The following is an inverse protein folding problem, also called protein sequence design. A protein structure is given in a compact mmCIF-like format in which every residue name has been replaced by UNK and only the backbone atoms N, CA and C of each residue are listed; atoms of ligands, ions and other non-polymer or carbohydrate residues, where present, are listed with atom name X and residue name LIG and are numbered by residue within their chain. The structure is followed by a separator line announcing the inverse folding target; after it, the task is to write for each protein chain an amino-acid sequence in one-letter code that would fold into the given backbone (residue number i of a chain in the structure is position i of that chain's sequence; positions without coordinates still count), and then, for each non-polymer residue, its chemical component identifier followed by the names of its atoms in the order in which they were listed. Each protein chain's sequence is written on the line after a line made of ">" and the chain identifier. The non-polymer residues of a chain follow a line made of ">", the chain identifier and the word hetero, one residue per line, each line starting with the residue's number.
data_IF_593867024455
#
_entry.id   IF_593867024455
#
_cell.length_a   1.000
_cell.length_b   1.000
_cell.length_c   1.000
_cell.angle_alpha   90.00
_cell.angle_beta   90.00
_cell.angle_gamma   90.00
#
_symmetry.space_group_name_H-M   'P 1'
#
loop_
_entity.id
_entity.type
_entity.pdbx_description
1 polymer ?
#
# COMPACT_ATOMS: atom_id res chain seq x y z
N UNK A 1 7.07 -12.30 27.75
CA UNK A 1 8.27 -12.21 27.35
C UNK A 1 8.88 -13.05 27.66
N UNK A 2 9.70 -13.40 26.02
CA UNK A 2 10.58 -14.59 26.18
C UNK A 2 11.79 -14.33 26.83
N UNK A 3 12.00 -15.84 27.14
CA UNK A 3 13.78 -15.14 28.05
C UNK A 3 14.79 -15.23 26.95
N UNK A 4 14.98 -15.17 25.88
CA UNK A 4 16.03 -14.45 25.48
C UNK A 4 15.61 -12.56 25.21
N UNK A 5 14.44 -12.62 25.25
CA UNK A 5 13.65 -10.83 25.01
C UNK A 5 14.30 -10.57 26.44
N UNK A 6 14.11 -10.89 27.19
CA UNK A 6 14.94 -10.75 28.74
C UNK A 6 16.27 -10.16 28.96
N UNK A 7 17.13 -11.47 28.71
CA UNK A 7 18.42 -11.35 28.43
C UNK A 7 19.20 -10.14 27.66
N UNK A 8 18.47 -9.90 26.30
CA UNK A 8 19.07 -9.00 25.19
C UNK A 8 18.23 -7.45 26.13
N UNK A 9 17.32 -7.64 26.25
CA UNK A 9 16.72 -6.20 26.86
C UNK A 9 17.84 -5.44 28.10
N UNK A 10 18.02 -6.61 29.04
CA UNK A 10 19.29 -6.70 30.09
C UNK A 10 20.41 -6.10 29.47
N UNK A 11 21.06 -6.40 28.58
CA UNK A 11 22.47 -6.64 28.35
C UNK A 11 22.56 -5.23 27.50
N UNK A 12 21.53 -5.17 26.62
CA UNK A 12 21.33 -3.36 26.15
C UNK A 12 20.92 -2.46 27.40
N UNK A 13 20.17 -2.49 28.31
CA UNK A 13 19.65 -1.57 29.17
C UNK A 13 21.64 -1.32 29.99
N UNK A 14 21.86 -2.39 30.05
CA UNK A 14 23.28 -2.19 30.99
C UNK A 14 24.26 -1.44 29.94
N UNK A 15 24.48 -1.73 28.69
CA UNK A 15 25.12 -0.91 28.23
C UNK A 15 24.94 0.21 27.57
N UNK A 16 23.36 0.84 26.92
CA UNK A 16 23.43 2.34 26.85
C UNK A 16 23.31 3.15 28.43
N UNK A 17 23.24 2.09 29.70
CA UNK A 17 23.80 3.22 30.43
C UNK A 17 25.31 3.57 30.51
N UNK A 18 26.09 3.09 30.39
CA UNK A 18 27.81 3.13 30.02
C UNK A 18 27.64 3.92 28.74
N UNK A 19 26.76 3.87 28.05
CA UNK A 19 26.85 4.97 26.66
C UNK A 19 26.37 5.54 26.27
N UNK A 20 25.99 6.37 27.27
CA UNK A 20 24.47 7.79 27.21
C UNK A 20 24.65 8.33 25.84
N UNK A 21 23.44 8.28 25.55
CA UNK A 21 23.80 9.08 24.14
C UNK A 21 24.37 9.08 22.34
N UNK A 22 25.12 7.95 22.92
CA UNK A 22 25.71 7.14 21.68
C UNK A 22 24.69 6.01 20.81
N UNK A 23 23.54 6.52 20.44
CA UNK A 23 22.82 5.88 20.04
C UNK A 23 23.03 4.69 18.46
N UNK A 24 23.64 5.35 17.78
CA UNK A 24 24.62 3.96 16.61
C UNK A 24 25.38 3.48 17.34
N UNK A 25 25.86 3.31 18.56
CA UNK A 25 27.13 2.76 18.98
C UNK A 25 26.13 1.40 19.38
N UNK A 26 24.45 1.84 20.33
CA UNK A 26 23.76 0.96 21.13
C UNK A 26 23.37 -0.01 19.67
N UNK A 27 23.11 1.10 18.67
CA UNK A 27 21.61 0.04 17.80
C UNK A 27 22.56 -0.94 16.73
N UNK A 28 24.28 -0.38 16.98
CA UNK A 28 24.77 -1.53 16.60
C UNK A 28 25.29 -2.65 17.21
N UNK A 29 25.50 -2.06 18.60
CA UNK A 29 25.45 -3.71 19.23
C UNK A 29 23.96 -4.77 19.11
N UNK A 30 22.78 -4.15 18.88
CA UNK A 30 21.84 -4.50 18.95
C UNK A 30 21.62 -5.62 17.87
N UNK A 31 21.98 -5.11 16.89
CA UNK A 31 22.54 -5.52 15.18
C UNK A 31 23.33 -6.66 15.09
N UNK A 32 24.16 -6.45 16.26
CA UNK A 32 24.96 -7.53 16.34
C UNK A 32 24.52 -9.03 16.58
N UNK A 33 23.54 -8.98 17.59
CA UNK A 33 22.73 -10.36 17.89
C UNK A 33 22.25 -11.01 16.80
N UNK A 34 22.85 -12.52 17.08
CA UNK A 34 22.09 -13.59 15.95
C UNK A 34 21.09 -14.56 16.86
N UNK A 35 20.20 -14.87 16.32
CA UNK A 35 19.44 -15.59 16.67
C UNK A 35 19.63 -16.87 17.33
N UNK A 36 20.52 -17.74 16.58
CA UNK A 36 21.05 -18.88 16.84
C UNK A 36 22.01 -18.97 18.43
N UNK A 37 22.53 -17.62 18.91
CA UNK A 37 23.01 -17.66 20.10
C UNK A 37 22.21 -17.15 21.26
N UNK A 38 20.85 -17.17 21.13
CA UNK A 38 19.62 -16.80 21.95
C UNK A 38 18.42 -17.84 22.33
N UNK A 39 17.98 -18.23 20.95
CA UNK A 39 16.98 -18.75 20.77
C UNK A 39 16.90 -19.42 19.36
N UNK A 40 16.09 -20.72 18.97
CA UNK A 40 15.38 -21.43 17.56
C UNK A 40 14.66 -21.00 16.57
N UNK A 41 13.95 -19.77 17.51
CA UNK A 41 12.91 -19.40 16.96
C UNK A 41 12.97 -17.73 16.56
N UNK A 42 13.73 -18.22 15.12
CA UNK A 42 13.73 -16.72 14.73
C UNK A 42 12.34 -16.34 13.98
N UNK A 43 11.64 -16.53 14.09
CA UNK A 43 10.27 -15.56 13.55
C UNK A 43 9.90 -14.77 15.12
N UNK A 44 10.41 -15.23 15.87
CA UNK A 44 9.74 -13.95 17.53
C UNK A 44 11.29 -13.04 17.97
N UNK A 45 12.38 -13.81 17.14
CA UNK A 45 13.77 -12.95 17.39
C UNK A 45 13.72 -11.98 16.47
N UNK A 46 13.67 -11.66 15.71
CA UNK A 46 13.78 -10.84 14.53
C UNK A 46 12.60 -9.77 14.87
N UNK A 47 10.94 -9.63 14.94
CA UNK A 47 10.90 -8.50 15.56
C UNK A 47 10.91 -8.24 16.67
N UNK A 48 11.49 -8.63 17.53
CA UNK A 48 11.76 -8.58 18.96
C UNK A 48 12.42 -7.31 18.50
N UNK A 49 13.72 -7.87 18.15
CA UNK A 49 15.37 -7.02 17.85
C UNK A 49 15.10 -5.35 16.76
N UNK A 50 14.09 -5.58 15.91
CA UNK A 50 13.39 -4.74 15.05
C UNK A 50 12.96 -3.38 16.02
N UNK A 51 12.10 -4.07 16.90
CA UNK A 51 11.59 -3.37 17.74
C UNK A 51 12.12 -2.53 19.01
N UNK A 52 13.14 -3.70 19.07
CA UNK A 52 14.35 -2.95 20.17
C UNK A 52 15.36 -1.30 19.47
N UNK A 53 15.68 -1.59 17.60
CA UNK A 53 16.25 -1.40 17.29
C UNK A 53 15.20 0.23 17.02
N UNK A 54 13.93 0.52 16.71
CA UNK A 54 13.12 1.07 16.28
C UNK A 54 13.15 2.34 17.94
N UNK A 55 12.85 1.77 19.46
CA UNK A 55 13.38 2.02 20.25
C UNK A 55 14.05 3.35 20.66
N UNK A 56 15.20 2.70 20.41
CA UNK A 56 16.89 3.79 20.88
C UNK A 56 16.57 5.03 19.43
N UNK A 57 16.22 4.29 17.77
CA UNK A 57 15.97 5.27 17.10
C UNK A 57 14.83 6.76 17.27
N UNK A 58 13.94 6.10 17.83
CA UNK A 58 12.59 6.89 18.02
C UNK A 58 13.37 7.90 19.48
N UNK A 59 14.02 7.57 20.28
CA UNK A 59 14.88 8.05 21.48
C UNK A 59 15.94 8.93 21.01
N UNK A 60 16.39 8.63 19.98
CA UNK A 60 17.94 9.76 19.12
C UNK A 60 16.66 11.06 18.49
N UNK A 61 15.56 10.36 18.28
CA UNK A 61 14.99 11.31 17.06
C UNK A 61 14.36 12.66 18.27
N UNK A 62 13.92 12.35 19.23
CA UNK A 62 13.47 12.86 20.67
C UNK A 62 14.52 13.66 21.09
N UNK A 63 15.22 13.68 21.33
CA UNK A 63 17.15 14.02 21.49
C UNK A 63 17.12 15.07 20.32
N UNK A 64 17.39 14.77 19.76
CA UNK A 64 17.80 16.06 18.29
C UNK A 64 17.19 17.01 18.47
N UNK A 65 15.34 16.56 18.54
CA UNK A 65 14.52 17.38 18.56
C UNK A 65 14.94 18.58 19.74
N UNK A 66 15.26 18.14 20.83
CA UNK A 66 15.85 18.81 21.87
C UNK A 66 17.18 19.95 21.41
N UNK A 67 17.88 18.75 21.21
CA UNK A 67 19.17 19.14 21.11
C UNK A 67 20.07 20.08 19.64
N UNK A 68 19.43 20.04 18.84
CA UNK A 68 19.55 20.32 17.25
C UNK A 68 20.70 19.70 16.44
N UNK A 69 21.67 19.08 17.24
CA UNK A 69 22.95 18.45 17.62
C UNK A 69 23.19 17.85 16.05
N UNK A 70 24.21 18.63 14.99
CA UNK A 70 24.82 18.20 14.02
C UNK A 70 25.14 16.75 13.69
N UNK A 71 25.67 16.39 14.86
CA UNK A 71 26.51 14.96 14.91
C UNK A 71 25.50 14.00 15.22
N UNK A 72 24.68 14.14 15.98
CA UNK A 72 23.26 13.48 16.47
C UNK A 72 22.46 12.89 15.24
N UNK A 73 22.16 14.08 14.28
CA UNK A 73 21.15 14.14 12.81
C UNK A 73 22.40 12.84 12.34
N UNK A 74 23.39 13.35 11.82
CA UNK A 74 24.43 12.71 11.23
C UNK A 74 24.36 11.22 11.62
N UNK A 75 24.30 10.64 12.93
CA UNK A 75 24.41 9.32 13.56
C UNK A 75 22.62 8.88 13.02
N UNK A 76 22.07 9.68 13.26
CA UNK A 76 20.28 9.01 13.25
C UNK A 76 20.61 8.50 11.53
N UNK A 77 21.01 9.15 10.40
CA UNK A 77 20.94 9.42 9.10
C UNK A 77 21.76 7.95 8.88
N UNK A 78 22.89 7.84 8.93
CA UNK A 78 23.79 6.87 9.66
C UNK A 78 22.91 5.30 9.55
N UNK A 79 22.31 5.28 10.86
CA UNK A 79 21.77 4.28 11.69
C UNK A 79 20.60 3.95 10.38
N UNK A 80 19.64 4.96 10.15
CA UNK A 80 18.53 4.56 8.94
C UNK A 80 19.01 4.18 7.41
N UNK A 81 20.46 4.51 7.20
CA UNK A 81 20.55 4.25 5.79
C UNK A 81 20.68 2.14 5.81
N UNK A 82 21.20 1.90 7.25
CA UNK A 82 21.11 0.47 7.25
C UNK A 82 19.70 -0.07 7.65
N UNK A 83 18.76 0.81 8.26
CA UNK A 83 17.05 0.14 8.26
C UNK A 83 16.57 0.49 7.41
N UNK A 84 16.50 -0.25 5.72
CA UNK A 84 15.36 -0.09 5.04
C UNK A 84 13.95 -0.02 5.48
N UNK A 85 13.58 -0.42 6.29
CA UNK A 85 11.95 -0.64 6.29
C UNK A 85 11.66 0.62 7.28
N UNK A 86 12.59 1.40 8.03
CA UNK A 86 12.31 2.73 8.42
C UNK A 86 12.70 3.97 8.02
N UNK A 87 13.93 3.85 6.92
CA UNK A 87 15.19 4.38 6.22
C UNK A 87 14.21 6.05 6.37
N UNK A 88 12.65 6.29 5.80
CA UNK A 88 12.37 7.76 5.06
C UNK A 88 11.67 8.51 5.92
N UNK A 89 11.06 7.60 6.55
CA UNK A 89 10.25 8.25 8.49
C UNK A 89 11.14 9.05 8.85
N UNK A 90 12.03 8.15 9.36
CA UNK A 90 13.36 8.58 10.17
C UNK A 90 14.01 9.74 9.87
N UNK A 91 14.27 9.97 8.29
CA UNK A 91 14.96 10.84 7.60
C UNK A 91 14.13 12.08 7.50
N UNK A 92 12.63 11.53 7.47
CA UNK A 92 11.85 13.60 7.35
C UNK A 92 11.83 13.66 8.65
N UNK A 93 11.47 12.85 9.15
CA UNK A 93 11.61 13.31 10.80
C UNK A 93 12.08 14.30 11.44
N UNK A 94 13.69 14.33 11.27
CA UNK A 94 14.61 15.30 11.14
C UNK A 94 14.75 16.71 11.26
N UNK A 95 13.72 16.84 10.22
CA UNK A 95 13.19 18.26 9.52
C UNK A 95 14.46 19.24 8.58
N UNK A 96 15.76 18.49 8.51
CA UNK A 96 16.54 19.13 8.15
C UNK A 96 16.70 19.15 6.68
N UNK A 97 16.85 19.80 5.95
CA UNK A 97 16.74 20.22 4.54
C UNK A 97 17.75 19.12 3.74
N UNK A 98 18.77 19.18 3.87
CA UNK A 98 20.43 18.07 3.45
C UNK A 98 19.48 16.54 3.31
N UNK A 99 18.59 16.47 4.42
CA UNK A 99 18.11 15.38 4.35
C UNK A 99 16.90 14.48 4.32
N UNK A 100 15.94 15.63 4.04
CA UNK A 100 15.08 15.96 2.76
C UNK A 100 15.47 15.82 1.25
N UNK A 101 16.22 16.02 0.88
CA UNK A 101 16.70 16.14 -0.41
C UNK A 101 17.52 15.09 -0.74
N UNK A 102 18.30 13.86 0.70
CA UNK A 102 18.46 12.44 0.64
C UNK A 102 16.73 12.02 -0.20
N UNK A 103 16.16 12.06 0.93
CA UNK A 103 14.83 11.59 0.51
C UNK A 103 14.15 11.48 -0.99
N UNK A 104 14.02 13.03 -1.32
CA UNK A 104 14.00 13.50 -2.66
C UNK A 104 14.67 12.90 -3.56
N UNK A 105 15.76 12.31 -3.77
CA UNK A 105 16.78 11.86 -4.41
C UNK A 105 16.03 10.17 -4.23
N UNK A 106 15.73 9.53 -3.28
CA UNK A 106 15.38 8.32 -3.61
C UNK A 106 14.40 8.06 -4.12
N UNK A 107 13.29 9.12 -3.83
CA UNK A 107 11.82 9.07 -4.63
C UNK A 107 12.14 9.41 -5.59
N UNK A 108 13.02 10.15 -6.67
CA UNK A 108 13.31 10.39 -7.77
C UNK A 108 13.85 8.88 -8.22
N UNK A 109 14.87 8.11 -7.92
CA UNK A 109 15.45 7.22 -8.17
C UNK A 109 14.37 5.60 -8.34
N UNK A 110 13.63 6.11 -7.24
CA UNK A 110 12.38 5.05 -7.21
C UNK A 110 11.06 5.01 -8.64
N UNK A 111 11.25 6.45 -9.07
CA UNK A 111 10.19 7.13 -10.02
C UNK A 111 11.33 6.16 -11.65
N UNK A 112 12.74 5.46 -11.65
CA UNK A 112 13.02 5.53 -12.58
C UNK A 112 12.94 3.36 -13.10
N UNK A 113 11.79 3.00 -12.02
CA UNK A 113 11.64 1.84 -11.92
C UNK A 113 12.41 0.63 -11.48
N UNK A 114 11.81 -0.53 -11.21
CA UNK A 114 12.61 -2.04 -10.51
C UNK A 114 14.21 -2.60 -11.07
N UNK A 115 13.92 -2.51 -12.55
CA UNK A 115 14.83 -2.55 -13.98
C UNK A 115 16.16 -1.73 -13.23
N UNK A 116 15.78 -0.59 -13.17
CA UNK A 116 16.94 0.83 -13.04
C UNK A 116 17.25 0.13 -11.83
N UNK A 117 16.79 -0.21 -10.64
CA UNK A 117 17.30 -0.07 -9.12
C UNK A 117 17.65 -1.37 -9.16
N UNK A 118 17.60 -2.64 -9.36
CA UNK A 118 18.14 -3.59 -9.44
C UNK A 118 19.12 -3.60 -10.26
N UNK A 119 19.47 -2.77 -11.46
CA UNK A 119 20.77 -2.82 -12.28
C UNK A 119 22.14 -1.78 -12.06
N UNK A 120 21.55 -0.63 -10.72
CA UNK A 120 22.16 -0.21 -9.58
C UNK A 120 22.89 -0.26 -8.66
N UNK A 121 22.49 -1.63 -8.07
CA UNK A 121 22.26 -2.06 -6.93
C UNK A 121 21.85 -1.07 -5.95
N UNK A 122 20.92 -0.46 -5.86
CA UNK A 122 19.81 0.53 -5.36
C UNK A 122 19.24 -0.25 -4.55
N UNK A 123 19.37 0.01 -3.19
CA UNK A 123 17.93 -0.55 -2.15
C UNK A 123 16.66 0.70 -1.94
N UNK A 124 15.94 1.16 -3.15
CA UNK A 124 14.99 2.05 -3.13
C UNK A 124 13.74 1.22 -2.74
N UNK A 125 13.02 1.86 -2.64
CA UNK A 125 11.37 1.28 -2.85
C UNK A 125 10.34 2.30 -2.54
N UNK A 126 9.09 2.28 -2.94
CA UNK A 126 7.95 3.25 -2.00
C UNK A 126 7.92 3.92 -1.06
N UNK A 127 8.26 3.20 -0.40
CA UNK A 127 8.29 4.40 0.87
C UNK A 127 8.58 5.74 0.95
N UNK A 128 9.35 5.43 0.08
CA UNK A 128 10.65 6.87 -0.30
C UNK A 128 9.11 7.96 -0.60
N UNK A 129 8.14 7.65 -1.35
CA UNK A 129 7.00 8.35 -1.51
C UNK A 129 6.39 9.12 -0.85
N UNK A 130 5.81 7.43 0.09
CA UNK A 130 5.00 7.94 1.29
C UNK A 130 5.84 8.97 2.64
N UNK A 131 7.10 9.02 2.39
CA UNK A 131 7.52 9.43 3.37
C UNK A 131 7.69 11.61 2.58
N UNK A 132 7.72 11.66 1.62
CA UNK A 132 7.43 12.44 0.71
C UNK A 132 6.07 13.03 1.46
N UNK A 133 5.08 12.21 0.80
CA UNK A 133 3.76 12.15 1.16
C UNK A 133 3.77 13.23 2.86
N UNK A 134 4.28 12.51 3.78
CA UNK A 134 3.89 13.04 5.01
C UNK A 134 5.13 14.20 5.24
N UNK A 135 6.14 14.23 4.82
CA UNK A 135 6.92 16.00 4.58
C UNK A 135 5.91 16.76 4.37
N UNK A 136 5.15 16.54 3.79
CA UNK A 136 4.22 17.58 2.59
C UNK A 136 3.34 18.29 3.96
N UNK A 137 3.53 18.24 4.94
CA UNK A 137 3.07 18.80 6.31
C UNK A 137 3.60 19.77 7.06
N UNK A 138 5.02 19.65 6.78
CA UNK A 138 6.11 20.78 7.20
C UNK A 138 6.45 21.51 6.21
N UNK A 139 5.91 22.76 6.12
CA UNK A 139 5.83 23.81 5.44
C UNK A 139 6.96 24.17 4.69
N UNK A 140 8.30 23.92 5.48
CA UNK A 140 9.71 24.04 4.88
C UNK A 140 9.98 23.20 3.36
N UNK A 141 9.15 21.94 3.54
CA UNK A 141 9.55 21.06 2.50
C UNK A 141 7.60 21.03 1.38
N UNK A 142 6.67 21.73 2.05
CA UNK A 142 5.50 21.33 1.16
C UNK A 142 5.78 21.99 -0.38
N UNK A 143 6.50 22.98 -1.00
CA UNK A 143 6.63 23.45 -2.00
C UNK A 143 7.03 22.49 -2.77
N UNK A 144 8.32 21.89 -2.73
CA UNK A 144 9.48 20.78 -3.12
C UNK A 144 8.92 19.68 -3.21
N UNK A 145 7.91 19.17 -2.43
CA UNK A 145 6.69 17.46 -2.25
C UNK A 145 5.93 18.30 -3.80
N UNK A 146 5.39 19.49 -3.47
CA UNK A 146 4.45 18.97 -4.18
C UNK A 146 4.88 19.72 -5.95
N UNK A 147 6.20 20.02 -6.37
CA UNK A 147 6.79 20.65 -7.48
C UNK A 147 7.01 18.84 -7.82
N UNK A 148 7.62 18.02 -7.09
CA UNK A 148 7.86 16.51 -6.96
C UNK A 148 6.73 15.90 -7.77
N UNK A 149 5.68 16.39 -6.64
CA UNK A 149 4.58 15.21 -7.44
C UNK A 149 4.30 15.72 -8.45
N UNK A 150 3.80 16.77 -8.61
CA UNK A 150 3.34 17.23 -10.36
C UNK A 150 4.37 17.05 -11.18
N UNK A 151 5.52 16.55 -11.08
CA UNK A 151 6.57 16.30 -12.43
C UNK A 151 6.76 14.92 -12.44
N UNK A 152 6.60 14.12 -11.04
CA UNK A 152 6.56 12.34 -11.18
C UNK A 152 6.29 11.89 -12.78
N UNK A 153 5.11 11.57 -12.88
CA UNK A 153 4.81 11.20 -13.82
C UNK A 153 5.15 11.55 -15.39
N UNK A 154 5.82 12.74 -15.42
CA UNK A 154 6.15 13.13 -16.50
C UNK A 154 7.80 12.37 -16.62
N UNK A 155 8.57 12.97 -15.74
CA UNK A 155 10.01 12.08 -15.29
C UNK A 155 9.29 10.34 -15.65
N UNK A 156 8.79 9.78 -14.76
CA UNK A 156 8.43 8.40 -15.05
C UNK A 156 8.64 8.00 -16.40
N UNK A 157 7.75 8.67 -17.57
CA UNK A 157 7.64 8.73 -18.83
C UNK A 157 9.06 8.89 -19.19
N UNK A 158 9.48 9.79 -19.30
CA UNK A 158 10.86 10.33 -19.59
C UNK A 158 11.58 9.65 -19.34
N UNK A 159 12.10 8.98 -18.06
CA UNK A 159 12.71 7.92 -18.01
C UNK A 159 12.88 6.42 -18.64
N UNK A 160 11.73 5.84 -18.37
CA UNK A 160 11.22 4.99 -19.19
C UNK A 160 11.48 4.63 -20.80
N UNK A 161 11.37 5.77 -21.35
CA UNK A 161 11.38 5.95 -22.73
C UNK A 161 13.22 6.06 -23.10
N UNK A 162 13.49 6.96 -22.31
CA UNK A 162 15.07 7.53 -22.73
C UNK A 162 16.30 6.23 -21.99
N UNK A 163 15.72 5.62 -21.47
CA UNK A 163 17.20 4.71 -21.10
C UNK A 163 17.42 3.83 -22.06
N UNK A 164 19.02 3.91 -21.50
CA UNK A 164 19.97 2.76 -23.13
C UNK A 164 19.92 1.82 -22.30
N UNK A 165 19.36 0.27 -22.85
CA UNK A 165 19.31 -0.60 -22.79
C UNK A 165 20.32 -1.46 -23.73
N UNK A 166 21.20 -2.43 -23.58
CA UNK A 166 22.40 -3.01 -24.87
C UNK A 166 22.39 -2.05 -25.68
N UNK A 167 22.80 -0.48 -24.93
CA UNK A 167 23.14 0.57 -26.50
C UNK A 167 22.37 0.80 -27.05
N UNK A 168 20.69 0.92 -26.59
CA UNK A 168 19.80 1.27 -27.39
C UNK A 168 18.63 2.00 -26.34
N UNK A 169 17.80 2.91 -26.89
CA UNK A 169 16.52 3.50 -26.02
C UNK A 169 15.80 2.16 -26.45
N UNK A 170 15.78 1.90 -24.63
CA UNK A 170 14.75 0.59 -24.04
C UNK A 170 13.27 1.51 -24.76
N UNK A 171 12.42 2.25 -25.28
CA UNK A 171 11.04 2.88 -25.47
C UNK A 171 10.48 2.09 -24.84
N UNK A 172 10.44 2.00 -23.63
CA UNK A 172 9.30 1.14 -22.70
C UNK A 172 8.43 2.62 -21.98
N UNK A 173 7.16 1.50 -21.55
CA UNK A 173 6.42 2.38 -20.61
C UNK A 173 7.12 2.66 -18.91
N UNK A 174 6.59 3.50 -18.34
CA UNK A 174 6.87 2.99 -16.41
C UNK A 174 6.57 1.90 -16.50
N UNK A 175 7.12 1.23 -15.41
CA UNK A 175 6.75 0.01 -14.82
C UNK A 175 4.81 0.04 -13.71
N UNK A 176 3.93 -0.41 -13.67
CA UNK A 176 2.83 -0.96 -13.23
C UNK A 176 2.99 -0.45 -11.72
N UNK A 177 3.84 -1.30 -10.87
CA UNK A 177 4.15 -0.66 -9.61
C UNK A 177 4.56 0.73 -9.21
N UNK A 178 5.60 1.26 -10.07
CA UNK A 178 5.77 2.69 -9.79
C UNK A 178 4.56 3.55 -9.63
N UNK A 179 4.02 3.35 -11.21
CA UNK A 179 2.50 4.41 -11.21
C UNK A 179 1.77 4.17 -9.82
N UNK A 180 1.02 2.58 -9.70
CA UNK A 180 0.05 2.59 -8.57
C UNK A 180 1.01 2.77 -7.41
N UNK A 181 1.96 3.22 -6.96
CA UNK A 181 2.61 3.35 -5.60
C UNK A 181 2.96 5.23 -5.76
N UNK A 182 3.12 5.58 -6.74
CA UNK A 182 3.26 7.12 -6.72
C UNK A 182 1.39 7.43 -6.70
N UNK A 183 0.66 7.15 -7.50
CA UNK A 183 -1.17 7.28 -7.13
C UNK A 183 -1.22 7.04 -5.73
N UNK A 184 -0.84 6.18 -4.88
CA UNK A 184 -0.86 5.45 -3.66
C UNK A 184 -0.55 6.47 -2.24
N UNK A 185 0.27 6.87 -2.67
CA UNK A 185 1.29 7.77 -2.19
C UNK A 185 0.50 9.29 -1.80
N UNK A 186 -0.22 9.90 -3.19
CA UNK A 186 -0.66 11.10 -3.69
C UNK A 186 -2.23 10.92 -2.71
N UNK A 187 -2.22 9.65 -2.92
CA UNK A 187 -4.20 9.79 -2.20
C UNK A 187 -4.01 9.36 -0.72
N UNK A 188 -2.72 9.01 -0.11
CA UNK A 188 -2.30 9.04 1.33
C UNK A 188 -2.43 10.41 2.00
N UNK A 189 -2.55 11.33 1.21
CA UNK A 189 -2.26 13.03 1.43
C UNK A 189 -3.92 12.95 1.99
N UNK A 190 -4.27 13.96 2.90
CA UNK A 190 -5.52 14.44 3.62
C UNK A 190 -6.14 15.00 2.46
N UNK A 191 -7.37 14.76 2.45
CA UNK A 191 -8.70 15.01 1.43
C UNK A 191 -8.63 16.32 0.54
N UNK A 192 -8.52 17.35 1.62
CA UNK A 192 -8.60 18.55 1.20
C UNK A 192 -6.68 18.69 0.07
N UNK A 193 -6.35 18.00 0.47
CA UNK A 193 -4.68 18.56 -0.16
C UNK A 193 -4.66 17.52 -1.52
N UNK A 194 -4.95 16.14 -1.45
CA UNK A 194 -4.97 15.41 -2.15
C UNK A 194 -5.38 15.61 -3.41
N UNK A 195 -6.37 16.68 -3.35
CA UNK A 195 -7.39 16.82 -4.26
C UNK A 195 -6.42 17.95 -5.73
N UNK A 196 -5.87 18.45 -5.04
CA UNK A 196 -4.98 19.24 -6.06
C UNK A 196 -4.03 18.19 -7.49
N UNK A 197 -4.06 17.24 -7.02
CA UNK A 197 -3.41 16.30 -7.97
C UNK A 197 -4.39 15.13 -8.51
N UNK A 198 -5.70 15.86 -8.40
CA UNK A 198 -6.97 14.99 -9.13
C UNK A 198 -6.60 14.65 -10.85
N UNK A 199 -6.31 15.71 -11.08
CA UNK A 199 -5.79 15.57 -12.71
C UNK A 199 -4.60 14.90 -12.86
N UNK A 200 -3.74 15.19 -12.46
CA UNK A 200 -2.47 13.90 -12.64
C UNK A 200 -2.93 12.32 -12.20
N UNK A 201 -3.51 12.19 -11.61
CA UNK A 201 -3.75 10.77 -10.80
C UNK A 201 -4.74 10.43 -11.95
N UNK A 202 -5.46 11.45 -12.63
CA UNK A 202 -6.36 10.74 -13.66
C UNK A 202 -5.74 10.39 -14.74
N UNK A 203 -4.92 11.44 -15.09
CA UNK A 203 -3.63 11.01 -16.27
C UNK A 203 -3.27 9.66 -16.10
N UNK A 204 -2.42 9.73 -14.78
CA UNK A 204 -2.26 8.11 -14.94
C UNK A 204 -2.87 7.13 -15.16
N UNK A 205 -4.11 6.93 -14.68
CA UNK A 205 -5.16 6.27 -14.68
C UNK A 205 -5.76 6.32 -16.55
N UNK A 206 -5.73 7.12 -16.85
CA UNK A 206 -5.65 7.47 -18.25
C UNK A 206 -4.73 6.37 -19.30
N UNK A 207 -3.58 6.91 -19.07
CA UNK A 207 -2.11 6.48 -19.38
C UNK A 207 -1.84 4.45 -19.61
N UNK A 208 -2.23 4.41 -17.97
CA UNK A 208 -2.09 3.05 -17.31
C UNK A 208 -3.46 2.05 -18.09
N UNK A 209 -5.15 2.72 -18.21
CA UNK A 209 -5.69 1.43 -19.00
C UNK A 209 -5.92 2.18 -20.58
N UNK A 210 -4.99 2.85 -21.54
CA UNK A 210 -5.08 2.63 -22.70
C UNK A 210 -4.74 1.09 -23.63
N UNK A 211 -4.87 0.70 -23.96
CA UNK A 211 -5.43 -0.71 -24.19
C UNK A 211 -4.53 -0.61 -25.68
N UNK A 212 -3.83 0.23 -26.02
CA UNK A 212 -3.66 0.21 -27.37
C UNK A 212 -2.08 -0.34 -27.84
N UNK A 213 -1.19 -0.09 -26.38
CA UNK A 213 0.33 -0.47 -26.07
C UNK A 213 0.92 -0.79 -24.98
N UNK A 214 -0.43 -1.04 -24.46
CA UNK A 214 0.17 -1.50 -22.46
C UNK A 214 0.56 -3.03 -22.29
N UNK A 215 1.64 -3.23 -21.21
CA UNK A 215 1.52 -4.68 -20.94
C UNK A 215 0.58 -5.00 -20.02
N UNK A 216 0.38 -5.94 -19.55
CA UNK A 216 -0.44 -6.65 -19.07
C UNK A 216 -0.42 -6.54 -17.33
N UNK A 217 0.99 -6.25 -16.85
CA UNK A 217 1.02 -4.98 -15.71
C UNK A 217 0.38 -4.24 -15.49
N UNK A 218 0.68 -2.97 -16.66
CA UNK A 218 0.22 -1.94 -16.14
C UNK A 218 -1.41 -1.80 -16.23
N UNK A 219 -2.10 -2.85 -17.11
CA UNK A 219 -3.37 -3.01 -16.62
C UNK A 219 -3.96 -3.54 -16.03
N UNK A 220 -3.31 -4.56 -15.17
CA UNK A 220 -3.68 -4.52 -13.74
C UNK A 220 -3.26 -3.54 -12.40
N UNK A 221 -2.60 -3.14 -13.00
CA UNK A 221 -2.18 -1.49 -12.06
C UNK A 221 -3.49 -0.42 -12.03
N UNK A 222 -3.70 -0.42 -13.50
CA UNK A 222 -4.23 0.48 -13.71
C UNK A 222 -5.94 0.09 -12.95
N UNK A 223 -6.24 -1.00 -12.56
CA UNK A 223 -7.52 -1.17 -12.00
C UNK A 223 -7.41 -0.82 -10.31
N UNK A 224 -6.24 -0.87 -9.62
CA UNK A 224 -6.21 -0.46 -8.56
C UNK A 224 -6.33 1.50 -8.45
N UNK A 225 -5.39 1.79 -9.56
CA UNK A 225 -5.48 3.12 -9.88
C UNK A 225 -7.08 3.63 -10.22
N UNK A 226 -7.94 2.69 -10.67
CA UNK A 226 -8.95 3.52 -10.51
C UNK A 226 -10.18 3.17 -9.72
N UNK A 227 -9.85 2.45 -8.45
CA UNK A 227 -10.25 2.78 -7.09
C UNK A 227 -9.92 3.74 -6.79
N UNK A 228 -8.34 4.29 -6.68
CA UNK A 228 -8.09 5.43 -6.11
C UNK A 228 -8.49 6.79 -6.13
N UNK A 229 -9.09 6.45 -7.74
CA UNK A 229 -9.92 8.08 -8.21
C UNK A 229 -11.40 7.89 -7.92
N UNK A 230 -11.48 6.72 -6.63
CA UNK A 230 -12.73 6.97 -5.72
C UNK A 230 -12.37 7.93 -4.25
N UNK A 231 -10.88 8.31 -4.04
CA UNK A 231 -10.86 9.45 -3.44
C UNK A 231 -10.93 10.63 -3.31
N UNK A 232 -11.57 11.08 -4.47
CA UNK A 232 -11.20 12.54 -4.79
C UNK A 232 -12.87 12.86 -5.27
N UNK A 233 -12.48 14.03 -5.20
CA UNK A 233 -14.28 14.87 -5.09
C UNK A 233 -14.31 15.26 -6.77
N UNK A 234 -13.14 15.80 -7.28
CA UNK A 234 -12.93 16.11 -9.12
C UNK A 234 -14.14 14.67 -9.51
N UNK A 235 -15.15 15.66 -9.97
CA UNK A 235 -15.52 14.89 -11.53
C UNK A 235 -14.68 15.00 -12.35
N UNK A 236 -14.42 13.61 -12.77
CA UNK A 236 -13.42 12.69 -13.78
C UNK A 236 -14.56 12.63 -15.19
N UNK A 237 -13.98 12.30 -16.28
CA UNK A 237 -14.65 12.34 -17.41
C UNK A 237 -15.08 10.77 -17.25
N UNK A 238 -16.08 10.47 -17.10
CA UNK A 238 -16.58 8.92 -16.98
C UNK A 238 -16.78 8.27 -18.73
N UNK A 239 -16.43 9.01 -19.49
CA UNK A 239 -16.16 8.18 -21.21
C UNK A 239 -14.95 8.02 -20.97
N UNK A 240 -13.87 8.06 -20.18
CA UNK A 240 -12.27 7.60 -20.52
C UNK A 240 -12.70 6.37 -19.66
N UNK A 241 -13.10 5.88 -18.62
CA UNK A 241 -13.63 5.08 -17.90
C UNK A 241 -14.44 3.85 -18.74
N UNK A 242 -15.66 4.24 -19.25
CA UNK A 242 -16.51 3.57 -19.92
C UNK A 242 -14.94 3.12 -21.12
N UNK A 243 -14.56 3.27 -22.07
CA UNK A 243 -13.37 3.52 -22.48
C UNK A 243 -12.88 2.25 -22.03
N UNK A 244 -12.30 2.81 -21.51
CA UNK A 244 -11.39 1.59 -20.45
C UNK A 244 -12.11 0.05 -20.32
N UNK A 245 -12.90 0.42 -19.49
CA UNK A 245 -14.47 -0.73 -19.77
C UNK A 245 -14.16 -1.74 -21.00
N UNK A 246 -14.78 -0.95 -22.04
CA UNK A 246 -15.41 -1.69 -23.26
C UNK A 246 -14.23 -2.03 -23.98
N UNK A 247 -12.95 -1.53 -23.71
CA UNK A 247 -11.50 -1.70 -24.46
C UNK A 247 -11.21 -3.18 -24.17
N UNK A 248 -10.48 -3.25 -22.69
CA UNK A 248 -10.11 -3.87 -22.11
C UNK A 248 -10.77 -5.23 -22.08
N UNK A 249 -12.08 -5.16 -21.59
CA UNK A 249 -13.34 -5.70 -21.50
C UNK A 249 -13.47 -6.39 -22.41
N UNK A 250 -13.40 -6.43 -23.85
CA UNK A 250 -12.90 -7.53 -24.93
C UNK A 250 -12.14 -8.77 -24.68
N UNK A 251 -11.18 -9.17 -24.18
CA UNK A 251 -10.05 -9.60 -23.98
C UNK A 251 -10.23 -10.06 -22.34
N UNK A 252 -10.58 -9.66 -21.53
CA UNK A 252 -10.04 -9.40 -20.15
C UNK A 252 -11.26 -9.14 -19.30
N UNK A 253 -12.55 -9.59 -19.88
CA UNK A 253 -13.72 -9.07 -19.12
C UNK A 253 -13.60 -9.75 -17.70
N UNK A 254 -13.16 -10.87 -17.64
CA UNK A 254 -13.50 -11.69 -16.17
C UNK A 254 -11.96 -11.35 -15.30
N UNK A 255 -11.16 -10.57 -16.03
CA UNK A 255 -10.27 -9.81 -15.27
C UNK A 255 -10.36 -8.94 -13.82
N UNK A 256 -9.83 -9.03 -12.65
CA UNK A 256 -9.58 -8.35 -11.65
C UNK A 256 -9.63 -6.81 -11.63
N UNK A 257 -8.94 -6.23 -12.47
CA UNK A 257 -8.54 -4.95 -13.10
C UNK A 257 -10.23 -4.08 -13.47
N UNK A 258 -10.54 -5.05 -15.05
CA UNK A 258 -12.02 -4.67 -15.71
C UNK A 258 -12.96 -4.80 -14.46
N UNK A 259 -12.85 -5.78 -13.20
CA UNK A 259 -13.65 -5.52 -12.07
C UNK A 259 -14.19 -4.05 -11.11
N UNK A 260 -12.30 -4.35 -10.91
CA UNK A 260 -12.15 -2.85 -9.90
C UNK A 260 -12.44 -1.65 -11.03
N UNK A 261 -12.55 -1.52 -12.31
CA UNK A 261 -12.59 -0.28 -12.91
C UNK A 261 -14.23 -0.12 -13.08
N UNK A 262 -14.50 -1.28 -13.25
CA UNK A 262 -16.62 -1.68 -12.77
C UNK A 262 -16.93 -0.76 -11.20
N UNK A 263 -16.56 -0.92 -10.63
CA UNK A 263 -16.53 -0.47 -9.24
C UNK A 263 -16.31 1.18 -9.09
N UNK A 264 -15.06 1.18 -9.60
CA UNK A 264 -15.01 3.01 -9.74
C UNK A 264 -15.87 3.67 -10.38
N UNK A 265 -16.35 2.95 -11.29
CA UNK A 265 -17.20 3.79 -12.37
C UNK A 265 -18.86 3.76 -11.91
N UNK A 266 -19.59 2.76 -11.07
CA UNK A 266 -20.59 2.44 -10.32
C UNK A 266 -20.87 3.81 -8.80
N UNK A 267 -19.22 3.90 -7.91
CA UNK A 267 -18.86 4.58 -7.64
C UNK A 267 -18.76 6.16 -7.53
N UNK A 268 -18.41 6.24 -8.38
CA UNK A 268 -18.14 7.84 -9.07
C UNK A 268 -19.67 8.55 -9.34
N UNK A 269 -20.37 7.42 -10.51
CA UNK A 269 -21.96 7.90 -11.26
C UNK A 269 -22.60 7.52 -10.02
N UNK A 270 -22.32 7.01 -8.87
CA UNK A 270 -23.53 7.05 -7.66
C UNK A 270 -24.88 5.90 -8.04
N UNK A 271 -24.06 5.27 -9.12
CA UNK A 271 -24.50 4.48 -10.36
C UNK A 271 -25.51 2.73 -9.55
N UNK A 272 -26.01 2.75 -8.45
CA UNK A 272 -25.79 1.36 -7.55
C UNK A 272 -27.05 0.33 -8.74
N UNK A 273 -28.15 0.92 -9.06
CA UNK A 273 -28.55 -0.01 -10.23
C UNK A 273 -28.13 -1.05 -11.21
N UNK A 274 -26.68 -0.31 -11.57
CA UNK A 274 -26.01 -1.01 -12.78
C UNK A 274 -25.21 -2.17 -11.97
N UNK A 275 -25.05 -2.00 -11.28
CA UNK A 275 -24.29 -2.88 -10.14
C UNK A 275 -25.27 -3.83 -9.63
N UNK A 276 -26.26 -3.21 -9.67
CA UNK A 276 -27.59 -4.85 -8.76
C UNK A 276 -27.38 -5.32 -9.88
N UNK A 277 -28.16 -4.82 -10.97
CA UNK A 277 -28.42 -5.25 -12.47
C UNK A 277 -27.32 -6.01 -12.75
N UNK A 278 -26.18 -6.12 -12.73
CA UNK A 278 -24.79 -6.81 -13.02
C UNK A 278 -24.89 -8.20 -12.07
N UNK A 279 -24.81 -7.87 -10.81
CA UNK A 279 -25.05 -9.01 -10.07
C UNK A 279 -25.89 -10.32 -10.54
N UNK A 280 -27.59 -9.34 -10.78
CA UNK A 280 -28.63 -10.39 -11.11
C UNK A 280 -28.16 -11.04 -12.22
N UNK A 281 -27.20 -11.06 -12.83
CA UNK A 281 -27.51 -11.59 -14.60
C UNK A 281 -26.17 -12.38 -14.35
N UNK A 282 -26.80 -13.82 -14.52
CA UNK A 282 -25.98 -15.13 -14.27
C UNK A 282 -24.19 -15.33 -15.23
N UNK A 283 -24.64 -14.67 -16.03
CA UNK A 283 -23.37 -14.72 -17.31
C UNK A 283 -22.37 -13.76 -16.74
N UNK A 284 -22.70 -12.68 -16.04
CA UNK A 284 -21.51 -11.60 -15.82
C UNK A 284 -21.19 -11.97 -14.48
N UNK A 285 -21.86 -12.49 -13.64
CA UNK A 285 -21.56 -13.13 -12.24
C UNK A 285 -20.82 -13.63 -11.54
N UNK A 286 -19.90 -14.27 -12.54
CA UNK A 286 -18.47 -15.48 -12.40
C UNK A 286 -17.40 -14.50 -10.80
N UNK A 287 -17.88 -13.17 -10.99
CA UNK A 287 -16.75 -12.70 -9.35
C UNK A 287 -17.66 -11.36 -9.38
N UNK A 288 -18.79 -11.51 -8.25
CA UNK A 288 -20.03 -10.72 -7.61
C UNK A 288 -19.22 -10.08 -6.69
N UNK A 289 -17.60 -9.91 -6.38
CA UNK A 289 -17.36 -9.04 -4.86
C UNK A 289 -17.33 -7.54 -5.53
N UNK A 290 -16.79 -7.28 -6.75
CA UNK A 290 -16.69 -5.73 -6.81
C UNK A 290 -18.16 -5.13 -6.73
N UNK A 291 -19.31 -5.88 -7.27
CA UNK A 291 -20.62 -5.18 -7.18
C UNK A 291 -21.25 -5.28 -5.88
N UNK A 292 -21.20 -6.30 -5.12
CA UNK A 292 -21.30 -6.48 -3.38
C UNK A 292 -20.30 -5.19 -2.44
N UNK A 293 -19.53 -4.83 -2.68
CA UNK A 293 -18.53 -3.91 -2.41
C UNK A 293 -19.49 -2.66 -2.52
N UNK A 294 -19.79 -1.96 -4.40
CA UNK A 294 -20.57 -0.83 -4.93
C UNK A 294 -21.22 -0.55 -3.83
N UNK A 295 -22.39 -1.90 -4.34
CA UNK A 295 -23.91 -1.64 -3.60
C UNK A 295 -24.28 -1.30 -2.57
N UNK A 296 -23.18 -1.66 -1.23
CA UNK A 296 -22.48 -1.79 0.03
C UNK A 296 -22.12 -0.31 0.30
N UNK A 297 -21.10 -0.02 -0.28
CA UNK A 297 -20.88 1.21 0.09
C UNK A 297 -21.51 2.12 -0.57
N UNK A 298 -22.60 2.24 -1.74
CA UNK A 298 -23.31 3.20 -1.60
C UNK A 298 -24.93 3.08 -0.88
N UNK A 299 -24.87 2.51 -0.04
CA UNK A 299 -26.04 2.02 0.99
C UNK A 299 -26.86 1.56 0.39
N UNK A 300 -27.06 1.15 -0.46
CA UNK A 300 -28.14 0.16 -1.92
C UNK A 300 -29.19 -0.83 -0.97
N UNK A 301 -29.71 -0.26 0.24
CA UNK A 301 -30.60 -1.98 0.65
C UNK A 301 -31.78 -2.69 0.20
N UNK A 302 -31.71 -2.40 -1.49
CA UNK A 302 -33.02 -3.10 -2.09
C UNK A 302 -31.75 -4.43 -2.72
N UNK A 303 -30.41 -4.50 -2.58
CA UNK A 303 -29.83 -5.47 -2.64
C UNK A 303 -29.89 -6.25 -1.38
N UNK A 304 -30.01 -6.23 -0.32
CA UNK A 304 -30.30 -7.21 0.61
C UNK A 304 -30.61 -8.12 0.44
N UNK A 305 -32.11 -8.07 0.21
CA UNK A 305 -32.45 -9.84 -0.15
C UNK A 305 -31.77 -10.92 -1.15
N UNK A 306 -30.96 -9.67 -1.90
CA UNK A 306 -30.00 -10.81 -3.19
C UNK A 306 -28.64 -11.71 -2.50
N UNK A 307 -28.02 -10.31 -1.71
CA UNK A 307 -27.01 -10.68 -0.89
C UNK A 307 -27.58 -12.28 -0.11
N UNK A 308 -28.22 -11.83 0.88
CA UNK A 308 -29.06 -12.97 1.83
C UNK A 308 -29.07 -14.13 0.86
N UNK A 309 -29.79 -14.17 0.00
CA UNK A 309 -29.96 -15.53 -1.12
C UNK A 309 -28.60 -16.14 -1.90
N UNK A 310 -27.65 -15.31 -2.28
CA UNK A 310 -26.27 -16.01 -2.93
C UNK A 310 -25.30 -16.28 -2.06
N UNK A 311 -25.56 -15.50 -0.59
CA UNK A 311 -25.17 -15.71 0.82
C UNK A 311 -24.98 -17.21 1.24
N UNK A 312 -26.44 -18.10 0.89
CA UNK A 312 -26.78 -19.50 1.14
C UNK A 312 -26.27 -20.26 -0.09
N UNK A 313 -26.29 -19.49 -1.36
CA UNK A 313 -26.05 -20.84 -2.07
C UNK A 313 -23.94 -20.09 -2.44
N UNK A 314 -23.66 -19.90 -1.95
CA UNK A 314 -22.09 -19.58 -2.15
C UNK A 314 -21.50 -20.65 -1.28
N UNK A 315 -20.40 -21.62 -1.61
CA UNK A 315 -19.58 -22.20 -1.56
C UNK A 315 -18.28 -21.90 -0.89
N UNK A 316 -17.94 -20.53 -1.74
CA UNK A 316 -16.65 -19.58 -1.46
C UNK A 316 -16.47 -19.26 0.27
N UNK A 317 -15.46 -19.35 0.84
CA UNK A 317 -15.39 -19.09 1.94
C UNK A 317 -15.33 -17.23 1.96
N UNK A 318 -14.37 -16.86 1.27
CA UNK A 318 -13.93 -15.35 1.29
C UNK A 318 -15.18 -14.73 0.49
N UNK A 319 -15.94 -15.02 -0.52
CA UNK A 319 -17.62 -14.64 -0.72
C UNK A 319 -18.27 -14.75 0.56
N UNK A 320 -18.28 -15.58 1.23
CA UNK A 320 -19.19 -15.74 2.65
C UNK A 320 -18.95 -14.19 3.28
N UNK A 321 -17.45 -14.58 3.60
CA UNK A 321 -16.93 -13.30 5.06
C UNK A 321 -17.75 -11.65 3.78
N UNK A 322 -17.18 -11.47 2.77
CA UNK A 322 -18.04 -10.43 2.17
C UNK A 322 -19.36 -10.26 2.19
N UNK A 323 -19.74 -11.16 2.04
CA UNK A 323 -22.17 -11.20 2.35
C UNK A 323 -21.97 -10.78 3.62
N UNK A 324 -21.38 -11.08 4.34
CA UNK A 324 -21.67 -11.53 5.76
C UNK A 324 -22.07 -9.49 6.06
N UNK A 325 -20.36 -9.21 5.85
CA UNK A 325 -20.10 -7.81 6.13
C UNK A 325 -21.17 -6.89 5.34
N UNK A 326 -21.06 -7.31 4.03
CA UNK A 326 -22.13 -6.50 3.34
C UNK A 326 -23.81 -6.45 3.72
N UNK A 327 -24.23 -7.15 4.33
CA UNK A 327 -25.45 -7.94 4.70
C UNK A 327 -25.49 -6.71 5.89
N UNK A 328 -24.50 -6.91 7.09
CA UNK A 328 -24.85 -6.82 8.46
C UNK A 328 -24.65 -4.94 8.53
N UNK A 329 -24.03 -4.40 7.23
CA UNK A 329 -23.90 -3.02 7.18
C UNK A 329 -24.74 -2.14 6.44
N UNK A 330 -25.59 -3.11 5.27
CA UNK A 330 -26.98 -2.73 4.74
C UNK A 330 -27.94 -2.41 6.01
N UNK A 331 -27.97 -3.47 6.80
CA UNK A 331 -29.17 -3.89 8.13
C UNK A 331 -28.87 -2.71 8.39
N UNK A 332 -27.52 -2.54 9.11
CA UNK A 332 -27.44 -1.21 10.02
C UNK A 332 -27.49 0.22 9.86
N UNK A 333 -28.36 0.36 8.26
CA UNK A 333 -27.44 1.41 7.74
C UNK A 333 -26.44 2.27 7.58
N UNK A 334 -25.50 1.18 7.70
CA UNK A 334 -24.22 2.07 7.51
C UNK A 334 -23.60 2.88 6.27
N UNK A 335 -23.35 3.83 6.50
CA UNK A 335 -22.61 4.18 5.12
C UNK A 335 -21.46 5.14 5.39
N UNK A 336 -20.27 4.00 4.62
CA UNK A 336 -19.10 4.43 5.13
C UNK A 336 -18.71 6.30 5.08
N UNK A 337 -18.46 6.82 6.18
CA UNK A 337 -17.86 8.31 6.16
C UNK A 337 -16.81 8.75 5.21
N UNK A 338 -15.68 7.84 6.24
CA UNK A 338 -14.41 7.60 5.97
C UNK A 338 -14.23 6.66 4.76
N UNK A 339 -12.69 6.79 3.51
CA UNK A 339 -12.79 6.03 2.69
C UNK A 339 -12.16 4.57 3.42
N UNK A 340 -11.22 4.50 4.34
CA UNK A 340 -10.92 3.54 4.31
C UNK A 340 -11.70 2.49 5.05
N UNK A 341 -12.90 3.09 5.46
CA UNK A 341 -14.20 2.25 5.96
C UNK A 341 -14.86 1.72 4.82
N UNK A 342 -14.75 1.90 3.34
CA UNK A 342 -15.70 1.26 2.46
C UNK A 342 -14.82 -0.24 2.59
N UNK A 343 -16.07 -1.10 2.20
CA UNK A 343 -15.99 -2.06 2.19
C UNK A 343 -14.71 -2.91 0.72
N UNK A 344 -14.59 -1.74 -0.51
CA UNK A 344 -13.65 -1.99 -1.55
C UNK A 344 -12.03 -2.07 -1.01
N UNK A 345 -11.60 -1.14 0.19
CA UNK A 345 -10.70 -1.40 1.01
C UNK A 345 -10.19 -2.72 2.02
N UNK A 346 -11.13 -3.28 1.98
CA UNK A 346 -11.49 -4.35 3.06
C UNK A 346 -10.24 -5.49 2.15
N UNK A 347 -10.54 -5.01 0.77
CA UNK A 347 -10.22 -6.30 -0.35
C UNK A 347 -8.86 -6.33 -0.25
N UNK A 348 -7.81 -5.54 0.56
CA UNK A 348 -6.53 -5.60 -0.13
C UNK A 348 -6.13 -4.65 -1.05
N UNK A 349 -4.71 -3.85 -1.27
CA UNK A 349 -4.39 -2.76 -2.58
C UNK A 349 -3.23 -3.59 -2.36
N UNK A 350 -2.66 -4.56 -2.63
CA UNK A 350 -1.94 -5.02 -3.08
C UNK A 350 -1.91 -6.10 -4.74
N UNK A 351 -1.21 -5.25 -5.44
CA UNK A 351 -1.00 -5.98 -6.92
C UNK A 351 -0.85 -7.48 -6.64
N UNK A 352 -1.37 -8.53 -7.32
CA UNK A 352 -0.67 -10.02 -7.17
C UNK A 352 0.90 -10.10 -7.54
N UNK A 353 1.46 -8.84 -8.09
CA UNK A 353 3.23 -9.00 -8.28
C UNK A 353 3.83 -8.90 -6.77
N UNK A 354 3.00 -7.46 -6.29
CA UNK A 354 3.59 -7.19 -5.25
C UNK A 354 3.56 -8.50 -3.56
N UNK A 355 2.14 -9.15 -3.84
CA UNK A 355 2.21 -10.93 -2.93
C UNK A 355 3.07 -11.56 -3.58
N UNK A 356 3.03 -11.89 -5.09
CA UNK A 356 4.35 -12.73 -5.07
C UNK A 356 5.71 -12.10 -4.71
N UNK A 357 6.15 -11.47 -4.32
CA UNK A 357 7.41 -10.54 -3.55
C UNK A 357 7.02 -10.66 -2.32
N UNK A 358 6.40 -11.41 -1.73
CA UNK A 358 6.02 -11.65 0.13
C UNK A 358 5.59 -10.43 0.51
N UNK A 359 4.92 -9.53 0.21
CA UNK A 359 4.15 -8.46 1.13
C UNK A 359 3.18 -9.31 1.95
N UNK A 360 2.90 -8.61 3.03
CA UNK A 360 1.64 -9.17 4.12
C UNK A 360 0.52 -8.75 3.04
N UNK A 361 -0.39 -10.36 3.67
CA UNK A 361 -1.67 -10.04 2.80
C UNK A 361 -2.69 -9.01 4.07
N UNK A 362 -2.95 -8.06 2.99
CA UNK A 362 -4.16 -7.03 3.61
C UNK A 362 -5.35 -7.22 3.55
N UNK A 363 -5.67 -8.10 2.72
CA UNK A 363 -7.15 -8.58 2.64
C UNK A 363 -7.62 -9.24 3.82
N UNK A 364 -8.84 -8.25 4.37
CA UNK A 364 -9.33 -8.67 5.47
C UNK A 364 -10.44 -9.77 5.15
N UNK A 365 -10.79 -10.36 4.47
CA UNK A 365 -11.82 -10.85 4.08
C UNK A 365 -11.45 -12.62 4.07
N UNK A 366 -10.19 -12.51 3.44
CA UNK A 366 -9.01 -13.34 2.93
C UNK A 366 -8.58 -14.10 4.82
N UNK A 367 -8.52 -12.58 5.28
CA UNK A 367 -7.89 -13.50 6.87
C UNK A 367 -8.73 -13.91 7.76
N UNK A 368 -10.26 -13.29 7.42
CA UNK A 368 -11.41 -13.89 8.58
C UNK A 368 -11.66 -15.35 7.89
N UNK A 369 -11.65 -15.82 6.76
CA UNK A 369 -11.92 -16.89 6.22
C UNK A 369 -10.92 -17.78 6.32
N UNK A 370 -10.18 -17.74 6.28
CA UNK A 370 -8.48 -18.39 7.16
C UNK A 370 -8.60 -18.52 8.62
N UNK A 371 -9.10 -17.47 9.10
CA UNK A 371 -9.19 -18.01 10.88
C UNK A 371 -10.44 -18.55 11.06
N UNK A 372 -11.67 -18.80 10.42
CA UNK A 372 -12.80 -19.58 10.18
C UNK A 372 -12.21 -21.23 9.84
N UNK A 373 -11.53 -21.61 8.82
CA UNK A 373 -11.31 -22.59 8.02
C UNK A 373 -10.36 -23.42 9.56
N UNK A 374 -9.09 -22.13 9.97
CA UNK A 374 -8.16 -22.65 10.86
C UNK A 374 -9.02 -23.17 12.73
N UNK A 375 -10.12 -22.81 12.67
CA UNK A 375 -10.65 -23.38 14.10
C UNK A 375 -11.63 -24.10 13.89
N UNK A 376 -12.48 -24.77 12.71
CA UNK A 376 -13.13 -25.67 12.30
C UNK A 376 -11.51 -27.01 11.77
N UNK A 377 -10.34 -26.92 11.48
CA UNK A 377 -9.48 -28.21 11.31
C UNK A 377 -8.86 -28.18 13.01
N UNK A 378 -9.66 -27.52 14.25
CA UNK A 378 -9.28 -27.41 15.51
C UNK A 378 -9.55 -29.15 16.07
N UNK A 379 -8.84 -30.33 15.75
CA UNK A 379 -8.96 -31.43 16.06
C UNK A 379 -9.00 -31.27 17.86
N UNK A 380 -9.73 -31.22 18.57
CA UNK A 380 -9.83 -32.05 19.91
C UNK A 380 -9.32 -33.22 20.08
N UNK A 381 -7.88 -33.56 20.13
CA UNK A 381 -8.09 -34.84 20.79
C UNK A 381 -8.90 -34.75 22.26
N UNK A 382 -9.90 -35.77 22.04
CA UNK A 382 -10.16 -36.42 23.26
C UNK A 382 -9.45 -37.23 23.35
N UNK A 383 -8.76 -37.35 24.00
CA UNK A 383 -8.00 -38.64 25.16
C UNK A 383 -9.18 -38.89 25.64
N UNK A 384 -10.14 -40.18 25.37
CA UNK A 384 -10.86 -41.15 26.18
C UNK A 384 -10.24 -42.19 27.04
N UNK A 385 -9.79 -42.20 28.08
CA UNK A 385 -9.47 -43.06 28.96
C UNK A 385 -9.61 -44.46 29.02
#
# INVERSE_FOLDING_TARGET
>A
MKNFEKIITQEIAEFAKKHPHEHKLIVDKIRSYSYSDYTDDYYSFLPFKNQLIGYYINQAIEEYKISKSKNLANEIVEIADYDVDRRYDVMIALDIEEVFQKVLEYATDFLKGEDFLFHQGLYVNGQSLFALAQAYYNPKFKQDVVLFFNSAFKYAKTYAKEKIEYGEKANKDPNGSTLLELVQAISSLKEEDREQFADLVFDIYKFSSNEKKRSYELSQASGFIAIQLTYFQTAFDIKVINNAITKTGKHYQENAFVKQTLYAKWFLEKNAQEALLYLQNSKDSSNPMFAVFALTDLGHKEALPLFIAKQKESQHPVLWEIYEEAIQRLQNNFLPKNQTERMIWLNGNLTPTQRALGAENDNVFVKRAQQKIAVDDTVYETDED
#
